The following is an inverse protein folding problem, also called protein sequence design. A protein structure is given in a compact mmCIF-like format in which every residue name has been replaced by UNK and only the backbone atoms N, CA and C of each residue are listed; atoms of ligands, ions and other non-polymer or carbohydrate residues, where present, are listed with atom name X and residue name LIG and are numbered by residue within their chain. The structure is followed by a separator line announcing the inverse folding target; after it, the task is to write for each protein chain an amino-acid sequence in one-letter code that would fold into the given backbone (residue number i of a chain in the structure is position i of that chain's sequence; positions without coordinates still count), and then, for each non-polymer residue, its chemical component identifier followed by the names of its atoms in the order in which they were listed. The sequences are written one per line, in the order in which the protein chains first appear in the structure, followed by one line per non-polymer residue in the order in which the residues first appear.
data_IF_336123984156
#
_entry.id   IF_336123984156
#
_cell.length_a   1.000
_cell.length_b   1.000
_cell.length_c   1.000
_cell.angle_alpha   90.00
_cell.angle_beta   90.00
_cell.angle_gamma   90.00
#
_symmetry.space_group_name_H-M   'P 1'
#
loop_
_entity.id
_entity.type
_entity.pdbx_description
1 polymer ?
#
# COMPACT_ATOMS: atom_id res chain seq x y z
N UNK A 1 -16.02 -0.99 -30.63
CA UNK A 1 -15.77 -1.49 -29.63
C UNK A 1 -16.90 -1.88 -29.09
N UNK A 2 -18.11 -0.55 -29.19
CA UNK A 2 -19.00 -0.32 -28.21
C UNK A 2 -19.82 -1.38 -28.89
N UNK A 3 -19.74 -2.22 -29.91
CA UNK A 3 -20.58 -3.55 -30.60
C UNK A 3 -20.35 -4.69 -30.14
N UNK A 4 -19.54 -4.48 -29.45
CA UNK A 4 -18.53 -5.98 -28.67
C UNK A 4 -19.69 -6.59 -27.53
N UNK A 5 -20.00 -7.39 -27.14
CA UNK A 5 -20.64 -7.72 -26.22
C UNK A 5 -19.83 -8.34 -24.55
N UNK A 6 -20.04 -7.76 -23.59
CA UNK A 6 -19.23 -8.89 -22.63
C UNK A 6 -18.39 -10.13 -22.93
N UNK A 7 -19.39 -10.86 -23.39
CA UNK A 7 -19.19 -12.59 -23.88
C UNK A 7 -17.88 -12.55 -24.73
N UNK A 8 -18.04 -11.69 -25.84
CA UNK A 8 -17.24 -11.20 -26.81
C UNK A 8 -15.89 -10.79 -26.40
N UNK A 9 -15.67 -9.95 -25.41
CA UNK A 9 -14.48 -9.54 -24.56
C UNK A 9 -13.99 -10.65 -23.85
N UNK A 10 -14.51 -11.14 -23.17
CA UNK A 10 -13.76 -12.73 -22.23
C UNK A 10 -13.15 -13.52 -23.07
N UNK A 11 -13.91 -13.54 -24.02
CA UNK A 11 -12.95 -14.22 -25.21
C UNK A 11 -11.63 -14.08 -25.56
N UNK A 12 -11.06 -12.80 -25.16
CA UNK A 12 -10.35 -12.21 -25.75
C UNK A 12 -8.97 -13.35 -25.13
N UNK A 13 -8.14 -13.45 -26.04
CA UNK A 13 -6.62 -13.90 -25.55
C UNK A 13 -5.87 -12.72 -24.89
N UNK A 14 -4.74 -13.13 -24.16
CA UNK A 14 -3.99 -11.64 -23.71
C UNK A 14 -3.25 -11.46 -24.38
N UNK A 15 -2.86 -11.77 -26.03
CA UNK A 15 -2.41 -11.90 -26.93
C UNK A 15 -3.11 -10.54 -28.08
N UNK A 16 -4.50 -10.80 -27.89
CA UNK A 16 -5.64 -9.73 -28.21
C UNK A 16 -6.07 -8.42 -27.68
N UNK A 17 -6.03 -8.65 -26.34
CA UNK A 17 -6.13 -8.16 -25.20
C UNK A 17 -5.09 -6.85 -25.59
N UNK A 18 -3.47 -6.97 -25.83
CA UNK A 18 -2.19 -6.57 -25.86
C UNK A 18 -2.51 -5.76 -27.00
N UNK A 19 -3.08 -5.68 -28.02
CA UNK A 19 -3.45 -5.20 -29.41
C UNK A 19 -4.87 -4.11 -28.96
N UNK A 20 -5.41 -4.10 -27.89
CA UNK A 20 -6.11 -2.89 -28.18
C UNK A 20 -5.58 -1.30 -27.69
N UNK A 21 -6.40 -1.02 -28.90
CA UNK A 21 -5.81 0.46 -28.61
C UNK A 21 -6.53 1.07 -27.42
N UNK A 22 -5.10 2.36 -26.75
CA UNK A 22 -5.56 2.79 -25.49
C UNK A 22 -7.06 3.61 -25.83
N UNK A 23 -7.73 3.90 -27.13
CA UNK A 23 -9.10 4.82 -27.03
C UNK A 23 -9.84 3.77 -27.03
N UNK A 24 -9.76 2.40 -27.27
CA UNK A 24 -10.79 1.16 -27.10
C UNK A 24 -10.50 1.01 -25.95
N UNK A 25 -9.57 0.56 -24.81
CA UNK A 25 -9.70 0.77 -23.78
C UNK A 25 -10.28 1.74 -22.99
N UNK A 26 -9.92 2.84 -23.01
CA UNK A 26 -10.86 4.30 -22.34
C UNK A 26 -12.38 3.85 -22.71
N UNK A 27 -12.96 3.60 -23.70
CA UNK A 27 -14.20 2.83 -24.74
C UNK A 27 -15.09 2.24 -23.70
N UNK A 28 -14.15 1.38 -23.03
CA UNK A 28 -15.14 -0.01 -22.53
C UNK A 28 -15.57 0.16 -21.18
N UNK A 29 -17.46 0.18 -21.42
CA UNK A 29 -17.94 0.12 -20.41
C UNK A 29 -17.82 -1.12 -18.64
N UNK A 30 -18.14 -0.82 -17.93
CA UNK A 30 -18.20 -1.42 -16.64
C UNK A 30 -18.04 -3.10 -16.90
N UNK A 31 -18.73 -3.53 -17.44
CA UNK A 31 -19.52 -5.12 -17.91
C UNK A 31 -18.37 -5.42 -19.06
N UNK A 32 -17.98 -4.29 -19.68
CA UNK A 32 -17.13 -4.86 -20.73
C UNK A 32 -15.26 -5.19 -19.86
N UNK A 33 -15.02 -4.02 -19.32
CA UNK A 33 -14.20 -4.07 -18.34
C UNK A 33 -13.60 -5.67 -17.69
N UNK A 34 -15.04 -5.25 -16.76
CA UNK A 34 -15.28 -6.87 -15.91
C UNK A 34 -15.43 -7.87 -16.32
N UNK A 35 -15.08 -8.32 -18.01
CA UNK A 35 -14.97 -9.51 -18.62
C UNK A 35 -13.78 -9.36 -18.76
N UNK A 36 -12.88 -8.55 -19.19
CA UNK A 36 -11.39 -9.00 -19.41
C UNK A 36 -10.84 -10.13 -18.52
N UNK A 37 -10.02 -10.94 -19.04
CA UNK A 37 -9.96 -12.19 -17.90
C UNK A 37 -7.99 -11.39 -17.02
N UNK A 38 -8.13 -11.37 -15.89
CA UNK A 38 -6.84 -11.53 -15.57
C UNK A 38 -5.79 -11.07 -16.26
N UNK A 39 -5.36 -11.89 -17.02
CA UNK A 39 -4.18 -12.04 -17.65
C UNK A 39 -4.35 -11.70 -18.98
N UNK A 40 -5.37 -11.35 -19.34
CA UNK A 40 -5.02 -10.74 -20.53
C UNK A 40 -4.72 -8.87 -20.04
N UNK A 41 -5.36 -8.84 -19.06
CA UNK A 41 -4.73 -7.33 -18.53
C UNK A 41 -3.08 -6.82 -17.95
N UNK A 42 -3.01 -8.25 -17.51
CA UNK A 42 -1.35 -8.29 -16.90
C UNK A 42 -0.47 -8.39 -18.26
N UNK A 43 -0.73 -8.84 -19.71
CA UNK A 43 0.17 -8.61 -20.82
C UNK A 43 -0.25 -7.18 -21.56
N UNK A 44 -1.24 -6.56 -21.04
CA UNK A 44 -1.02 -5.14 -21.61
C UNK A 44 -0.08 -3.75 -21.25
N UNK A 45 0.17 -2.99 -22.26
CA UNK A 45 1.32 -1.91 -21.75
C UNK A 45 1.11 -1.28 -21.03
N UNK A 46 1.94 -0.51 -20.13
CA UNK A 46 1.81 0.46 -18.81
C UNK A 46 0.91 1.92 -19.54
N UNK A 47 1.21 2.26 -20.76
CA UNK A 47 0.31 2.84 -21.42
C UNK A 47 -1.30 2.80 -21.86
N UNK A 48 -1.20 1.60 -21.83
CA UNK A 48 -2.56 1.05 -22.32
C UNK A 48 -3.67 0.82 -20.88
N UNK A 49 -2.77 0.47 -19.96
CA UNK A 49 -3.65 0.93 -18.50
C UNK A 49 -3.23 2.49 -17.75
N UNK A 50 -2.79 3.02 -18.07
CA UNK A 50 -2.30 4.11 -17.72
C UNK A 50 -3.97 5.25 -18.93
N UNK A 51 -4.28 4.16 -19.75
CA UNK A 51 -5.56 4.97 -20.22
C UNK A 51 -7.12 5.09 -19.66
N UNK A 52 -6.64 3.64 -18.91
CA UNK A 52 -7.82 3.82 -17.71
C UNK A 52 -8.07 5.13 -17.03
N UNK A 53 -9.63 5.45 -17.08
CA UNK A 53 -10.14 6.18 -15.98
C UNK A 53 -10.09 6.10 -14.83
N UNK A 54 -10.20 7.09 -13.61
CA UNK A 54 -10.29 6.49 -12.47
C UNK A 54 -11.34 5.89 -11.95
N UNK A 55 -12.63 6.11 -12.67
CA UNK A 55 -13.97 5.14 -13.34
C UNK A 55 -14.00 3.47 -13.42
N UNK A 56 -12.72 3.67 -14.01
CA UNK A 56 -12.82 2.09 -14.66
C UNK A 56 -11.92 1.72 -13.82
N UNK A 57 -10.80 2.09 -13.02
CA UNK A 57 -9.84 1.74 -12.16
C UNK A 57 -10.45 1.34 -11.01
N UNK A 58 -11.38 2.02 -10.48
CA UNK A 58 -12.52 1.14 -9.05
C UNK A 58 -13.34 0.60 -9.97
N UNK A 59 -13.98 0.21 -10.78
CA UNK A 59 -14.96 -0.63 -11.64
C UNK A 59 -13.77 -2.20 -11.87
N UNK A 60 -12.26 -2.18 -11.46
CA UNK A 60 -11.45 -3.74 -11.72
C UNK A 60 -12.09 -4.89 -10.28
N UNK A 61 -12.43 -5.97 -10.87
CA UNK A 61 -12.66 -6.80 -9.77
C UNK A 61 -10.87 -6.72 -9.03
N UNK A 62 -11.05 -7.38 -8.05
CA UNK A 62 -10.15 -7.75 -6.91
C UNK A 62 -9.14 -8.48 -7.88
N UNK A 63 -9.56 -9.90 -7.76
CA UNK A 63 -8.84 -10.57 -8.92
C UNK A 63 -8.22 -9.95 -10.39
N UNK A 64 -8.27 -8.67 -11.05
CA UNK A 64 -8.36 -8.33 -12.16
C UNK A 64 -7.22 -6.90 -11.61
N UNK A 65 -7.22 -6.29 -10.36
CA UNK A 65 -6.15 -5.62 -10.13
C UNK A 65 -5.14 -6.54 -9.18
N UNK A 66 -5.19 -7.44 -9.23
CA UNK A 66 -3.68 -8.35 -8.25
C UNK A 66 -3.11 -8.75 -9.32
N UNK A 67 -3.69 -8.83 -10.60
CA UNK A 67 -3.20 -8.73 -11.67
C UNK A 67 -2.24 -8.18 -12.38
N UNK A 68 -2.58 -6.89 -12.13
CA UNK A 68 -1.74 -6.00 -12.84
C UNK A 68 -0.24 -6.08 -11.93
N UNK A 69 0.57 -6.05 -12.89
CA UNK A 69 1.94 -5.96 -12.69
C UNK A 69 2.02 -4.35 -11.79
N UNK A 70 3.58 -4.41 -11.12
CA UNK A 70 3.93 -3.18 -10.33
C UNK A 70 4.13 -1.92 -11.37
N UNK A 71 4.91 -1.92 -12.30
CA UNK A 71 4.77 -0.76 -13.58
C UNK A 71 3.35 -0.89 -13.76
N UNK A 72 2.67 -1.77 -14.17
CA UNK A 72 1.14 -1.32 -14.76
C UNK A 72 0.34 -0.40 -13.62
N UNK A 73 0.48 -1.03 -12.40
CA UNK A 73 -0.07 0.12 -11.16
C UNK A 73 0.35 1.29 -11.11
N UNK A 74 1.85 1.79 -11.25
CA UNK A 74 2.45 3.02 -11.01
C UNK A 74 1.84 3.63 -12.37
N UNK A 75 2.15 2.96 -13.01
CA UNK A 75 1.64 3.84 -14.57
C UNK A 75 -0.21 4.19 -14.50
N UNK A 76 -1.21 4.21 -13.15
CA UNK A 76 -2.22 4.47 -13.44
C UNK A 76 -2.08 5.84 -12.35
N UNK A 77 -0.86 6.04 -11.59
CA UNK A 77 -0.59 7.09 -10.52
C UNK A 77 -1.66 7.59 -9.79
N UNK A 78 -2.37 8.49 -9.74
CA UNK A 78 -3.22 8.84 -8.65
C UNK A 78 -4.52 8.10 -8.33
N UNK A 79 -4.88 6.86 -9.43
CA UNK A 79 -6.42 7.04 -9.90
C UNK A 79 -6.64 5.27 -9.06
N UNK A 80 -5.39 5.09 -8.83
CA UNK A 80 -5.27 3.17 -7.77
C UNK A 80 -5.73 3.55 -6.40
N UNK A 81 -6.43 4.21 -5.85
CA UNK A 81 -6.59 4.80 -4.58
C UNK A 81 -7.16 3.20 -4.13
N UNK A 82 -8.02 2.16 -4.60
CA UNK A 82 -8.61 1.27 -4.09
C UNK A 82 -7.62 -0.14 -3.82
N UNK A 83 -6.23 0.39 -4.32
CA UNK A 83 -5.20 -0.46 -4.49
C UNK A 83 -4.21 -0.70 -3.20
N UNK A 84 -4.49 0.29 -2.86
CA UNK A 84 -3.34 1.21 -1.77
C UNK A 84 -4.07 1.41 -0.47
N UNK A 85 -3.44 1.38 0.82
CA UNK A 85 -3.78 1.64 1.78
C UNK A 85 -2.76 2.37 2.81
N UNK A 86 -3.28 3.61 3.13
CA UNK A 86 -1.76 4.39 3.64
C UNK A 86 -1.99 4.53 5.40
N UNK A 87 -0.88 3.60 5.62
CA UNK A 87 -0.54 3.91 6.94
C UNK A 87 0.86 4.66 7.20
N UNK A 88 0.81 5.83 8.43
CA UNK A 88 2.25 6.28 8.92
C UNK A 88 2.99 5.70 9.62
N UNK A 89 4.69 5.74 9.07
CA UNK A 89 5.35 4.81 9.75
C UNK A 89 6.80 5.34 9.92
N UNK A 90 7.10 5.59 11.05
CA UNK A 90 8.49 5.93 11.94
C UNK A 90 9.55 4.66 11.24
N UNK A 91 10.55 5.73 10.74
CA UNK A 91 12.06 5.44 10.41
C UNK A 91 12.59 5.31 11.61
N UNK A 92 12.56 4.59 11.81
CA UNK A 92 13.43 3.94 13.51
C UNK A 92 14.50 3.51 13.18
N UNK A 93 15.52 3.02 12.26
CA UNK A 93 16.76 2.91 12.22
C UNK A 93 17.45 3.68 11.25
N UNK A 94 16.47 4.48 10.80
CA UNK A 94 17.29 5.97 9.44
C UNK A 94 17.84 5.51 8.67
N UNK A 95 17.52 4.30 8.26
CA UNK A 95 17.58 4.06 6.88
C UNK A 95 17.31 4.14 5.51
N UNK A 96 16.26 5.26 5.95
CA UNK A 96 15.16 5.85 4.65
C UNK A 96 14.80 4.65 3.70
N UNK A 97 14.26 3.47 4.03
CA UNK A 97 13.28 2.03 4.30
C UNK A 97 12.68 2.35 4.77
N UNK A 98 11.39 2.19 4.57
CA UNK A 98 9.87 1.92 5.27
C UNK A 98 9.31 0.46 4.83
N UNK A 99 8.92 -0.09 4.11
CA UNK A 99 8.46 -1.17 3.65
C UNK A 99 8.86 -2.75 2.79
N UNK A 100 8.42 -3.46 3.25
CA UNK A 100 8.30 -4.98 2.40
C UNK A 100 7.33 -5.16 1.13
N UNK A 101 7.32 -5.36 0.10
CA UNK A 101 6.66 -5.74 -1.13
C UNK A 101 5.05 -6.39 -0.41
N UNK A 102 4.13 -6.42 -1.66
CA UNK A 102 2.80 -7.14 -1.19
C UNK A 102 3.56 -8.54 -1.16
N UNK A 103 4.08 -9.26 -1.83
CA UNK A 103 4.31 -10.65 -1.36
C UNK A 103 5.13 -11.39 -0.41
N UNK A 104 5.85 -10.21 0.06
CA UNK A 104 6.46 -10.82 1.29
C UNK A 104 5.97 -10.09 2.81
N UNK A 105 4.84 -9.33 2.33
CA UNK A 105 4.17 -8.93 3.63
C UNK A 105 2.81 -9.67 4.58
N UNK A 106 2.30 -9.34 4.74
CA UNK A 106 1.30 -9.91 5.61
C UNK A 106 -0.02 -10.03 5.29
N UNK A 107 -1.18 -10.88 6.20
CA UNK A 107 -2.26 -10.85 6.10
C UNK A 107 -2.55 -9.80 7.36
N UNK A 108 -3.48 -8.71 7.01
CA UNK A 108 -4.44 -8.41 7.69
C UNK A 108 -5.63 -7.14 7.68
N UNK A 109 -6.48 -7.09 8.68
CA UNK A 109 -7.51 -6.13 7.80
C UNK A 109 -7.51 -4.52 7.53
N UNK A 110 -6.56 -4.39 7.11
CA UNK A 110 -5.96 -3.22 7.03
C UNK A 110 -6.88 -1.95 6.28
N UNK A 111 -8.35 -2.49 6.09
CA UNK A 111 -9.41 -1.65 5.61
C UNK A 111 -10.65 -1.49 6.51
N UNK A 112 -10.00 -2.36 7.75
CA UNK A 112 -11.26 -2.17 8.90
C UNK A 112 -12.63 -2.76 8.22
N UNK A 113 -12.48 -3.35 7.23
CA UNK A 113 -13.74 -4.42 6.94
C UNK A 113 -14.33 -6.04 7.41
N UNK A 114 -13.17 -6.52 8.14
CA UNK A 114 -13.56 -7.54 8.76
C UNK A 114 -13.36 -8.42 7.76
N UNK A 115 -12.39 -8.30 6.80
CA UNK A 115 -11.46 -8.82 5.61
C UNK A 115 -10.48 -8.66 5.81
N UNK A 116 -9.17 -10.17 5.72
CA UNK A 116 -8.03 -9.81 5.63
C UNK A 116 -7.64 -9.85 4.57
N UNK A 117 -6.38 -8.68 3.58
CA UNK A 117 -6.20 -8.62 3.01
C UNK A 117 -4.64 -8.80 2.82
N UNK A 118 -4.26 -9.81 2.00
CA UNK A 118 -2.71 -9.76 1.78
C UNK A 118 -2.23 -8.46 1.54
N UNK A 119 -1.00 -7.71 2.08
CA UNK A 119 -0.94 -6.44 2.17
C UNK A 119 0.53 -6.30 2.12
N UNK A 120 1.20 -5.24 1.72
CA UNK A 120 2.83 -5.12 1.48
C UNK A 120 3.13 -4.18 3.21
N UNK A 121 4.18 -4.72 4.33
CA UNK A 121 4.02 -4.36 5.27
C UNK A 121 5.12 -3.36 5.89
N UNK A 122 5.01 -2.67 6.93
CA UNK A 122 6.16 -2.52 7.74
C UNK A 122 7.73 -3.15 7.57
N UNK A 123 9.00 -2.37 7.64
CA UNK A 123 10.04 -3.12 7.79
C UNK A 123 9.95 -3.56 9.52
N UNK A 124 10.65 -5.31 9.59
CA UNK A 124 10.76 -5.31 11.02
C UNK A 124 11.38 -4.70 11.69
N UNK A 125 12.05 -3.88 11.54
CA UNK A 125 13.14 -2.42 12.49
C UNK A 125 12.07 -0.99 12.45
N UNK A 126 11.34 -1.18 11.77
CA UNK A 126 10.50 0.36 11.60
C UNK A 126 8.96 0.29 12.45
N UNK A 127 8.65 1.13 12.69
CA UNK A 127 7.58 1.16 13.45
C UNK A 127 5.90 2.17 12.87
N UNK A 128 4.98 1.21 12.79
CA UNK A 128 4.09 2.01 12.61
C UNK A 128 3.09 2.53 13.51
N UNK A 129 3.08 4.11 13.23
CA UNK A 129 2.17 4.83 14.27
C UNK A 129 0.51 4.49 14.61
N UNK A 130 0.15 3.77 15.57
CA UNK A 130 -1.11 3.09 15.75
C UNK A 130 -1.48 3.89 17.50
N UNK A 131 -3.13 3.45 17.36
CA UNK A 131 -3.64 3.73 18.57
C UNK A 131 -4.73 2.67 18.74
N UNK A 132 -4.62 1.70 19.92
CA UNK A 132 -5.48 1.19 20.34
C UNK A 132 -6.68 1.39 20.45
N UNK A 133 -7.64 1.26 19.77
CA UNK A 133 -9.19 2.37 20.02
C UNK A 133 -10.30 1.15 20.87
N UNK A 134 -10.05 -0.04 20.76
CA UNK A 134 -11.37 -0.66 21.40
C UNK A 134 -10.67 -1.45 22.66
N UNK A 135 -9.11 -1.01 22.91
CA UNK A 135 -8.80 -0.87 24.25
C UNK A 135 -8.30 -2.33 24.77
N UNK A 136 -8.39 -3.17 23.73
CA UNK A 136 -8.09 -4.92 24.03
C UNK A 136 -6.68 -4.86 24.03
N UNK A 137 -5.56 -4.31 24.17
CA UNK A 137 -4.27 -4.12 23.99
C UNK A 137 -3.40 -5.11 22.28
N UNK A 138 -3.78 -5.10 21.57
CA UNK A 138 -3.93 -5.27 20.45
C UNK A 138 -3.77 -4.26 18.61
N UNK A 139 -3.07 -4.69 18.25
CA UNK A 139 -3.15 -3.83 17.13
C UNK A 139 -4.19 -4.62 15.63
N UNK A 140 -5.19 -4.58 15.43
CA UNK A 140 -5.98 -5.94 14.76
C UNK A 140 -6.84 -5.31 13.53
N UNK A 141 -7.05 -4.16 13.29
CA UNK A 141 -7.54 -3.33 12.52
C UNK A 141 -6.84 -2.34 11.54
N UNK A 142 -6.98 -1.77 10.51
CA UNK A 142 -6.42 -0.48 9.89
C UNK A 142 -7.13 0.19 10.31
N UNK A 143 -8.33 0.73 11.14
CA UNK A 143 -9.11 1.60 11.82
C UNK A 143 -8.28 1.71 12.88
N UNK A 144 -6.79 1.29 13.54
CA UNK A 144 -6.20 1.76 14.25
C UNK A 144 -4.94 2.39 14.35
N UNK A 145 -4.41 2.04 12.85
CA UNK A 145 -3.73 2.55 12.06
C UNK A 145 -3.93 4.58 11.99
N UNK A 146 -2.80 5.01 11.77
CA UNK A 146 -2.71 6.02 11.39
C UNK A 146 -2.63 6.36 9.39
N UNK A 147 -4.29 6.20 9.11
CA UNK A 147 -3.97 6.04 7.65
C UNK A 147 -5.42 6.56 7.23
N UNK A 148 -5.25 6.07 5.60
CA UNK A 148 -7.03 6.43 5.02
C UNK A 148 -8.40 6.11 5.82
N UNK A 149 -7.97 4.66 6.05
CA UNK A 149 -9.15 3.81 7.15
C UNK A 149 -9.38 4.48 8.50
N UNK A 150 -8.72 5.39 8.61
CA UNK A 150 -8.76 6.27 10.00
C UNK A 150 -9.98 7.45 10.16
N UNK A 151 -11.19 7.10 10.78
CA UNK A 151 -12.28 7.54 11.16
C UNK A 151 -11.87 8.89 11.99
N UNK A 152 -12.33 9.97 11.12
CA UNK A 152 -12.30 11.69 11.61
C UNK A 152 -13.22 11.91 12.69
N UNK A 153 -13.15 12.72 13.80
CA UNK A 153 -14.58 12.96 14.57
C UNK A 153 -15.52 13.79 13.85
N UNK A 154 -15.76 14.14 12.51
CA UNK A 154 -16.96 14.31 12.06
C UNK A 154 -17.58 12.99 11.20
N UNK A 155 -16.84 11.80 11.23
CA UNK A 155 -17.72 10.53 10.79
C UNK A 155 -16.99 9.92 9.53
N UNK A 156 -16.05 10.90 8.54
CA UNK A 156 -15.52 10.68 7.08
C UNK A 156 -14.11 10.02 7.69
N UNK A 157 -14.08 9.16 6.79
CA UNK A 157 -12.57 8.52 6.54
C UNK A 157 -11.55 9.37 6.29
N UNK A 158 -10.20 9.45 7.14
CA UNK A 158 -9.19 10.41 6.78
C UNK A 158 -8.52 10.19 5.48
N UNK A 159 -8.13 11.45 4.35
CA UNK A 159 -7.98 11.12 3.35
C UNK A 159 -5.92 10.35 2.95
N UNK A 160 -5.35 10.41 3.87
CA UNK A 160 -4.22 10.00 4.16
C UNK A 160 -3.74 9.93 5.51
N UNK A 161 -2.72 9.35 5.95
CA UNK A 161 -2.06 9.00 7.98
C UNK A 161 -1.99 10.46 8.19
N UNK A 162 -1.40 11.64 7.59
CA UNK A 162 -1.04 12.73 7.68
C UNK A 162 -2.58 13.64 8.49
N UNK A 163 -3.79 13.23 7.85
CA UNK A 163 -4.72 13.85 7.82
C UNK A 163 -5.55 13.48 8.92
N UNK A 164 -5.03 12.00 9.15
CA UNK A 164 -5.58 11.33 10.46
C UNK A 164 -5.22 11.87 11.75
N UNK A 165 -3.62 11.91 11.60
CA UNK A 165 -3.02 12.63 12.61
C UNK A 165 -2.96 13.68 13.10
N UNK A 166 -3.14 14.83 12.00
CA UNK A 166 -3.64 16.11 12.37
C UNK A 166 -5.06 16.21 13.16
N UNK A 167 -5.94 15.20 13.21
CA UNK A 167 -7.23 15.44 13.70
C UNK A 167 -6.72 15.12 15.57
N UNK A 168 -6.08 15.48 15.69
CA UNK A 168 -5.53 14.92 17.40
C UNK A 168 -4.72 16.47 18.15
N UNK A 169 -4.18 17.42 17.03
CA UNK A 169 -3.47 18.67 17.33
C UNK A 169 -4.58 19.56 17.97
N UNK A 170 -5.15 19.60 19.18
CA UNK A 170 -5.89 20.05 20.03
C UNK A 170 -5.52 21.42 20.40
N UNK A 171 -4.08 22.23 20.37
CA UNK A 171 -3.59 23.34 20.01
C UNK A 171 -3.75 24.10 19.23
N UNK A 172 -3.09 23.22 17.96
CA UNK A 172 -3.18 23.56 16.58
C UNK A 172 -1.69 24.47 16.35
N UNK A 173 -0.74 23.77 16.52
CA UNK A 173 0.43 24.24 16.40
C UNK A 173 1.28 23.69 15.33
N UNK A 174 0.87 22.46 14.81
CA UNK A 174 1.30 22.01 13.82
C UNK A 174 2.27 20.50 14.27
N UNK A 175 2.29 20.39 15.38
CA UNK A 175 3.25 19.22 16.51
C UNK A 175 1.85 18.15 17.09
N UNK A 176 2.16 17.23 17.33
CA UNK A 176 1.73 16.53 17.61
C UNK A 176 2.55 16.08 19.21
N UNK A 177 2.55 16.05 20.46
CA UNK A 177 3.21 15.97 21.59
C UNK A 177 2.68 15.95 22.97
N UNK A 178 3.28 16.16 23.72
CA UNK A 178 2.64 16.03 25.36
C UNK A 178 1.41 17.02 25.71
N UNK A 179 1.54 18.08 25.02
CA UNK A 179 0.45 19.32 25.10
C UNK A 179 -0.70 18.66 24.66
N UNK A 180 -1.00 17.74 23.59
CA UNK A 180 -2.43 17.08 22.74
C UNK A 180 -2.42 16.04 23.81
N UNK A 181 -3.69 16.24 23.87
CA UNK A 181 -4.64 15.37 25.28
C UNK A 181 -4.45 13.65 24.91
N UNK A 182 -4.48 13.48 23.14
CA UNK A 182 -4.42 12.04 23.07
C UNK A 182 -3.00 11.81 23.04
N UNK A 183 -2.01 12.18 23.07
CA UNK A 183 -0.70 11.65 22.71
C UNK A 183 -0.42 10.49 23.87
N UNK A 184 -0.38 10.58 24.93
CA UNK A 184 -0.60 9.18 25.51
C UNK A 184 -1.49 8.22 24.92
N UNK A 185 -2.12 8.48 24.15
CA UNK A 185 -3.02 7.19 23.82
C UNK A 185 -2.56 6.69 22.22
N UNK A 186 -0.99 7.60 21.43
CA UNK A 186 -0.35 6.92 20.50
C UNK A 186 0.97 6.01 21.07
N UNK A 187 1.19 4.70 20.61
CA UNK A 187 2.12 3.53 20.19
C UNK A 187 2.56 3.91 18.85
N UNK A 188 3.69 2.79 18.86
CA UNK A 188 4.63 2.55 17.96
C UNK A 188 4.44 1.12 17.93
N UNK A 189 4.02 0.50 17.06
CA UNK A 189 4.25 -0.95 16.42
C UNK A 189 5.15 -1.27 15.69
N UNK A 190 6.05 -2.04 16.27
CA UNK A 190 7.43 -2.92 15.50
C UNK A 190 7.04 -4.54 15.64
N UNK A 191 6.34 -4.71 14.45
CA UNK A 191 6.10 -6.07 14.13
C UNK A 191 7.04 -6.73 13.72
N UNK A 192 8.38 -7.47 14.86
CA UNK A 192 9.45 -7.80 14.51
C UNK A 192 9.62 -9.04 13.94
N UNK A 193 8.37 -9.92 13.84
CA UNK A 193 8.55 -11.22 12.97
C UNK A 193 8.12 -11.17 11.82
N UNK A 194 7.14 -9.81 11.61
CA UNK A 194 6.81 -9.27 10.41
C UNK A 194 5.36 -10.48 9.79
N UNK A 195 4.68 -11.08 10.84
CA UNK A 195 3.75 -11.56 10.84
C UNK A 195 2.30 -11.27 10.65
N UNK A 196 2.04 -9.61 11.26
CA UNK A 196 0.41 -8.85 11.19
C UNK A 196 -0.24 -8.74 12.42
N UNK A 197 0.38 -9.59 13.33
CA UNK A 197 -0.30 -9.94 14.60
C UNK A 197 0.69 -9.20 15.81
N UNK A 198 -0.16 -8.56 16.88
CA UNK A 198 0.66 -7.38 18.00
C UNK A 198 0.94 -8.95 19.13
N UNK A 199 2.19 -8.95 18.91
CA UNK A 199 3.00 -9.99 19.95
C UNK A 199 3.51 -9.01 21.28
N UNK A 200 3.53 -9.87 22.15
CA UNK A 200 4.09 -9.16 23.62
C UNK A 200 5.58 -8.88 23.19
N UNK A 201 5.47 -7.01 23.87
CA UNK A 201 6.94 -6.72 23.75
C UNK A 201 6.88 -6.04 21.99
N UNK A 202 5.82 -6.05 20.90
CA UNK A 202 5.80 -5.02 19.80
C UNK A 202 5.29 -3.96 19.78
N UNK A 203 4.20 -3.53 21.11
CA UNK A 203 3.89 -1.96 21.33
C UNK A 203 4.41 -1.65 22.43
N UNK A 204 5.15 -0.20 21.56
CA UNK A 204 5.61 0.39 23.00
C UNK A 204 5.19 2.31 22.37
N UNK A 205 4.69 2.69 24.03
CA UNK A 205 4.71 4.54 24.12
C UNK A 205 5.41 5.08 23.07
N UNK A 206 5.32 6.12 22.58
CA UNK A 206 6.28 7.16 21.82
C UNK A 206 7.29 7.19 22.86
N UNK A 207 6.91 7.81 24.35
CA UNK A 207 7.56 8.21 25.55
C UNK A 207 8.54 6.85 25.66
N UNK A 208 8.73 5.76 25.70
CA UNK A 208 9.18 4.49 25.94
C UNK A 208 10.65 4.04 24.42
N UNK A 209 9.62 4.60 23.61
CA UNK A 209 11.07 5.19 22.01
C UNK A 209 11.66 6.30 21.88
N UNK A 210 11.63 7.19 23.25
CA UNK A 210 12.32 8.20 23.47
C UNK A 210 12.04 9.59 21.98
N UNK A 211 10.79 9.24 21.67
CA UNK A 211 9.94 9.72 20.68
C UNK A 211 9.21 11.17 21.37
N UNK A 212 9.58 12.48 21.16
CA UNK A 212 8.97 13.68 22.23
C UNK A 212 7.85 14.53 21.26
N UNK A 213 8.03 14.32 19.81
CA UNK A 213 7.01 14.97 19.01
C UNK A 213 6.99 14.61 17.59
N UNK A 214 5.78 14.37 16.67
CA UNK A 214 5.36 14.36 15.73
C UNK A 214 5.20 15.35 15.11
N UNK A 215 5.87 16.23 13.34
CA UNK A 215 5.30 17.33 13.08
C UNK A 215 4.61 17.09 11.86
N UNK A 216 4.02 17.85 11.29
CA UNK A 216 2.63 17.52 10.82
C UNK A 216 2.85 18.44 9.46
N UNK A 217 3.82 19.38 9.46
CA UNK A 217 4.56 19.87 7.93
C UNK A 217 5.01 18.78 6.93
N UNK A 218 4.24 18.77 6.09
CA UNK A 218 4.92 17.84 5.08
C UNK A 218 5.11 18.10 4.15
N UNK A 219 5.90 17.37 3.37
CA UNK A 219 6.27 17.51 1.72
C UNK A 219 6.05 16.38 1.30
N UNK A 220 5.29 16.49 -0.08
CA UNK A 220 4.83 15.45 -1.28
C UNK A 220 6.19 15.01 -1.38
N UNK A 221 6.29 13.36 -1.88
CA UNK A 221 7.58 12.43 -2.42
C UNK A 221 6.73 11.87 -3.49
N UNK A 222 7.51 11.21 -4.52
CA UNK A 222 7.23 10.96 -5.32
C UNK A 222 7.72 9.44 -5.31
N UNK A 223 8.50 9.00 -4.66
CA UNK A 223 9.19 8.17 -4.23
C UNK A 223 8.70 6.80 -3.89
N UNK A 224 8.81 5.78 -4.53
CA UNK A 224 8.23 4.03 -4.58
C UNK A 224 9.50 2.96 -4.07
N UNK A 225 9.08 2.34 -3.46
CA UNK A 225 9.87 1.70 -2.73
C UNK A 225 8.69 0.66 -2.93
N UNK A 226 9.73 -0.75 -2.99
CA UNK A 226 9.07 -2.21 -3.25
C UNK A 226 7.54 -2.34 -3.82
N UNK A 227 6.97 -1.44 -4.37
CA UNK A 227 5.43 -1.50 -4.99
C UNK A 227 5.06 -0.55 -4.02
N UNK A 228 5.31 0.07 -3.11
CA UNK A 228 4.44 1.47 -2.29
C UNK A 228 4.83 2.16 -2.26
N UNK A 229 3.61 3.15 -2.79
CA UNK A 229 4.28 4.54 -2.64
C UNK A 229 4.76 5.75 -1.80
N UNK A 230 5.18 6.53 -0.91
CA UNK A 230 5.67 7.52 -0.13
C UNK A 230 5.05 8.44 -0.53
N UNK A 231 3.75 8.70 -0.60
CA UNK A 231 3.49 10.41 -0.84
C UNK A 231 3.59 11.32 0.32
N UNK A 232 3.92 11.38 1.40
CA UNK A 232 4.00 12.68 2.14
C UNK A 232 5.23 11.84 3.25
N UNK A 233 6.28 13.42 3.11
CA UNK A 233 6.95 13.08 4.47
C UNK A 233 7.09 14.17 5.57
N UNK A 234 7.30 13.83 6.48
CA UNK A 234 7.41 14.68 7.62
C UNK A 234 8.72 14.01 9.00
N UNK A 235 8.90 14.49 9.59
CA UNK A 235 9.74 14.30 11.10
C UNK A 235 9.24 14.36 12.39
N UNK A 236 9.52 13.06 12.92
CA UNK A 236 9.59 13.40 14.30
C UNK A 236 10.91 13.64 15.13
N UNK A 237 10.43 14.04 15.96
CA UNK A 237 11.76 14.39 17.09
C UNK A 237 12.50 13.47 18.37
N UNK A 238 13.42 12.89 18.85
CA UNK A 238 13.65 12.42 19.76
C UNK A 238 13.95 13.27 21.02
N UNK A 239 14.15 12.45 22.41
CA UNK A 239 14.38 13.21 23.70
C UNK A 239 15.92 13.65 23.22
N UNK A 240 16.65 13.55 22.81
CA UNK A 240 18.20 14.02 22.61
C UNK A 240 18.67 15.46 21.59
N UNK A 241 17.36 15.33 20.85
CA UNK A 241 16.95 16.45 19.47
C UNK A 241 16.94 16.28 18.61
N UNK A 242 17.68 15.29 17.96
CA UNK A 242 17.91 14.16 16.89
C UNK A 242 16.51 14.03 16.50
N UNK A 243 16.40 14.09 15.15
CA UNK A 243 15.42 13.61 14.29
C UNK A 243 15.03 12.86 13.49
N UNK A 244 14.35 12.05 12.99
CA UNK A 244 13.83 10.95 12.09
C UNK A 244 12.77 11.41 10.89
N UNK A 245 12.57 10.53 10.34
CA UNK A 245 11.60 10.18 9.29
C UNK A 245 10.42 9.57 9.85
N UNK A 246 9.18 10.22 9.35
CA UNK A 246 7.64 10.11 9.53
C UNK A 246 7.05 10.22 8.39
N UNK A 247 6.54 8.72 7.49
CA UNK A 247 5.82 8.99 6.21
C UNK A 247 5.19 8.21 6.29
N UNK A 248 4.00 8.80 5.17
CA UNK A 248 2.49 8.16 4.87
C UNK A 248 2.90 7.25 3.58
N UNK A 249 3.09 6.09 3.86
CA UNK A 249 3.36 4.87 3.09
C UNK A 249 1.88 4.31 2.60
N UNK A 250 1.97 4.40 1.22
CA UNK A 250 0.78 3.61 1.01
C UNK A 250 1.15 2.07 0.22
N UNK A 251 0.76 1.35 1.27
CA UNK A 251 0.90 0.34 0.60
C UNK A 251 -0.23 -0.54 0.17
N UNK A 252 0.56 -1.30 -1.23
CA UNK A 252 0.32 -2.31 -2.27
C UNK A 252 -0.71 -3.32 -1.40
N UNK A 253 -2.17 -3.94 -1.86
CA UNK A 253 -2.75 -4.96 -1.55
C UNK A 253 -3.69 -5.61 -2.25
N UNK A 254 -3.61 -6.99 -2.48
CA UNK A 254 -4.31 -7.89 -2.89
C UNK A 254 -4.94 -9.04 -1.93
N UNK A 255 -6.12 -9.53 -2.62
CA UNK A 255 -6.71 -10.73 -2.17
C UNK A 255 -5.83 -11.75 -1.34
N UNK A 256 -6.45 -12.59 -0.40
CA UNK A 256 -5.35 -13.11 0.35
C UNK A 256 -5.56 -14.79 -0.93
N UNK A 257 -6.42 -14.64 -1.67
CA UNK A 257 -6.20 -16.20 -2.66
C UNK A 257 -5.98 -15.41 -3.98
N UNK A 258 -4.79 -14.25 -4.21
CA UNK A 258 -4.42 -13.87 -5.53
C UNK A 258 -2.93 -15.10 -5.71
N UNK A 259 -3.59 -15.16 -7.30
CA UNK A 259 -2.06 -16.23 -7.97
C UNK A 259 -1.27 -15.63 -7.75
N UNK A 260 -0.57 -16.50 -7.10
CA UNK A 260 1.39 -15.83 -6.87
C UNK A 260 1.50 -15.27 -8.49
N UNK A 261 1.75 -14.20 -8.50
CA UNK A 261 2.74 -14.08 -10.10
C UNK A 261 4.08 -14.43 -9.46
N UNK A 262 4.48 -16.10 -10.35
CA UNK A 262 6.06 -16.18 -10.07
C UNK A 262 6.37 -15.61 -11.18
N UNK A 263 7.10 -14.64 -10.38
CA UNK A 263 8.18 -14.01 -11.50
C UNK A 263 9.44 -14.88 -11.90
N UNK A 264 9.27 -14.88 -13.73
CA UNK A 264 10.33 -16.16 -14.05
C UNK A 264 11.74 -15.41 -13.80
N UNK A 265 12.22 -15.75 -13.28
CA UNK A 265 13.66 -15.39 -12.99
C UNK A 265 14.51 -14.57 -14.49
N UNK A 266 14.84 -13.99 -14.42
CA UNK A 266 15.65 -13.38 -15.52
C UNK A 266 16.56 -14.42 -15.51
N UNK A 267 16.65 -14.91 -17.09
CA UNK A 267 17.58 -15.91 -17.55
C UNK A 267 19.34 -15.88 -16.84
N UNK A 268 19.38 -16.35 -15.79
CA UNK A 268 21.13 -16.65 -15.48
C UNK A 268 21.65 -17.04 -16.89
N UNK A 269 22.87 -16.79 -17.60
CA UNK A 269 24.07 -16.91 -18.32
C UNK A 269 23.50 -18.85 -18.49
N UNK A 270 23.07 -19.14 -19.50
CA UNK A 270 23.82 -20.14 -20.09
C UNK A 270 25.07 -19.73 -20.44
N UNK A 271 26.12 -20.82 -19.54
CA UNK A 271 27.32 -21.09 -19.59
C UNK A 271 27.06 -22.46 -20.69
N UNK A 272 27.80 -21.94 -21.48
CA UNK A 272 28.43 -23.16 -22.56
C UNK A 272 29.52 -24.00 -22.21
N UNK A 273 29.08 -24.49 -21.73
CA UNK A 273 29.84 -26.33 -21.68
C UNK A 273 28.35 -27.12 -21.19
N UNK A 274 27.88 -27.79 -22.39
CA UNK A 274 27.48 -29.22 -22.77
C UNK A 274 27.09 -29.42 -23.76
N UNK A 275 28.27 -29.51 -24.58
CA UNK A 275 28.36 -30.63 -25.74
C UNK A 275 28.60 -31.91 -25.53
N UNK A 276 28.27 -32.98 -25.81
CA UNK A 276 28.64 -33.86 -25.73
C UNK A 276 29.31 -34.17 -26.95
N UNK A 277 30.79 -34.98 -26.90
CA UNK A 277 31.83 -35.56 -27.75
C UNK A 277 31.42 -35.75 -28.90
N UNK A 278 31.63 -35.45 -29.92
CA UNK A 278 30.97 -35.92 -31.26
C UNK A 278 32.64 -37.64 -31.35
N UNK A 279 31.54 -38.20 -31.84
CA UNK A 279 31.64 -39.62 -32.79
C UNK A 279 32.02 -39.35 -34.47
#
# INVERSE_FOLDING_TARGET
MLAMSSTQIAAFTPDQAAKLTTSQIAALNKQQLQALKPEALAQMSTTQIASLSATQVANLKMEQADALTEPQVLALGNKVVNLYVSPLILDLNRDGKFSVSVDNGVKFDIKSSGSLLKTAWVNSTDGLLVRDLNGNGLIDSGSELFGDHTKLPNGKLAVNGFAALSSLDGNRDGIINSKDTQWKDLKIWIDRNSDGHTDPGELASLADMGVTSLKLNVKSSTAVENGNKIGLVSSYTMVDGSTGVLADVWFRTKSVNAPEVKTVGTLDHITHTDLPPGS
#
